data_IF_783069768825
#
_entry.id   IF_783069768825
#
_cell.length_a   1.000
_cell.length_b   1.000
_cell.length_c   1.000
_cell.angle_alpha   90.00
_cell.angle_beta   90.00
_cell.angle_gamma   90.00
#
_symmetry.space_group_name_H-M   'P 1'
#
loop_
_entity.id
_entity.type
_entity.pdbx_description
1 polymer ?
#
# COMPACT_ATOMS: atom_id res chain seq x y z
N UNK A 1 -1.77 12.88 18.94
CA UNK A 1 -2.49 13.68 17.79
C UNK A 1 -3.29 13.44 16.43
N UNK A 2 -2.59 12.05 15.91
CA UNK A 2 -3.34 11.35 15.17
C UNK A 2 -4.53 11.62 15.13
N UNK A 3 -5.21 10.82 15.87
CA UNK A 3 -6.44 10.32 16.42
C UNK A 3 -7.56 11.60 16.15
N UNK A 4 -6.96 12.52 16.12
CA UNK A 4 -7.78 14.22 16.67
C UNK A 4 -7.77 15.05 15.69
N UNK A 5 -6.65 14.79 14.77
CA UNK A 5 -6.83 14.97 13.26
C UNK A 5 -7.26 14.03 12.59
N UNK A 6 -7.48 12.97 12.40
CA UNK A 6 -8.71 12.03 11.48
C UNK A 6 -9.76 12.39 11.90
N UNK A 7 -10.08 12.63 13.31
CA UNK A 7 -11.91 12.93 13.62
C UNK A 7 -11.74 14.53 13.06
N UNK A 8 -10.75 14.85 13.27
CA UNK A 8 -11.18 16.52 12.64
C UNK A 8 -11.49 16.74 11.01
N UNK A 9 -10.66 16.08 10.26
CA UNK A 9 -10.98 15.74 8.92
C UNK A 9 -12.13 15.48 8.47
N UNK A 10 -12.28 14.53 9.03
CA UNK A 10 -13.90 13.55 8.67
C UNK A 10 -14.74 14.12 9.01
N UNK A 11 -15.32 14.76 9.92
CA UNK A 11 -15.67 15.68 10.81
C UNK A 11 -15.94 17.19 9.81
N UNK A 12 -14.77 17.86 9.60
CA UNK A 12 -15.10 18.75 7.88
C UNK A 12 -15.56 18.12 6.85
N UNK A 13 -14.97 17.11 6.47
CA UNK A 13 -15.49 16.86 5.12
C UNK A 13 -16.76 16.11 5.32
N UNK A 14 -17.39 15.91 6.53
CA UNK A 14 -19.01 15.75 6.70
C UNK A 14 -19.80 17.04 6.67
N UNK A 15 -19.06 18.16 7.65
CA UNK A 15 -19.97 19.05 7.43
C UNK A 15 -19.73 20.19 6.23
N UNK A 16 -18.85 19.84 5.01
CA UNK A 16 -19.14 20.55 3.47
C UNK A 16 -19.87 19.75 2.81
N UNK A 17 -20.46 18.96 3.36
CA UNK A 17 -21.11 17.89 2.57
C UNK A 17 -20.47 16.97 1.46
N UNK A 18 -19.13 17.11 2.13
CA UNK A 18 -18.33 16.13 0.30
C UNK A 18 -18.72 15.02 0.29
N UNK A 19 -19.59 14.06 0.94
CA UNK A 19 -19.91 12.58 0.91
C UNK A 19 -21.45 12.15 0.18
N UNK A 20 -21.65 14.08 -0.05
CA UNK A 20 -22.93 13.64 -0.88
C UNK A 20 -22.52 13.66 -2.83
N UNK A 21 -21.12 13.73 -2.88
CA UNK A 21 -20.48 13.87 -3.95
C UNK A 21 -20.51 12.66 -4.97
N UNK A 22 -20.37 11.88 -6.01
CA UNK A 22 -19.46 10.96 -6.17
C UNK A 22 -17.83 11.70 -6.56
N UNK A 23 -16.88 10.42 -6.19
CA UNK A 23 -15.43 11.54 -5.93
C UNK A 23 -14.50 9.87 -6.71
N UNK A 24 -13.77 10.69 -7.00
CA UNK A 24 -12.63 9.35 -7.52
C UNK A 24 -12.03 8.37 -6.50
N UNK A 25 -11.59 7.66 -6.82
CA UNK A 25 -10.99 6.14 -5.88
C UNK A 25 -9.82 7.56 -5.34
N UNK A 26 -8.83 8.49 -5.82
CA UNK A 26 -7.79 8.97 -5.20
C UNK A 26 -8.09 10.22 -4.21
N UNK A 27 -9.38 10.44 -4.37
CA UNK A 27 -10.10 11.52 -3.59
C UNK A 27 -10.21 10.74 -2.08
N UNK A 28 -10.95 9.29 -2.32
CA UNK A 28 -11.57 8.90 -0.72
C UNK A 28 -9.83 8.65 -0.16
N UNK A 29 -8.89 7.92 -0.80
CA UNK A 29 -8.03 7.58 -0.75
C UNK A 29 -7.15 8.97 0.43
N UNK A 30 -7.22 10.07 -0.01
CA UNK A 30 -6.32 11.33 0.32
C UNK A 30 -7.24 12.06 2.11
N UNK A 31 -9.02 11.68 1.79
CA UNK A 31 -9.51 12.40 2.39
C UNK A 31 -9.95 11.58 4.12
N UNK A 32 -10.54 10.20 3.21
CA UNK A 32 -10.77 9.44 4.53
C UNK A 32 -9.83 8.25 4.80
N UNK A 33 -8.91 7.64 3.90
CA UNK A 33 -7.78 6.64 4.23
C UNK A 33 -6.34 7.02 4.57
N UNK A 34 -6.73 8.36 5.38
CA UNK A 34 -5.29 8.57 5.56
C UNK A 34 -4.91 7.77 6.74
N UNK A 35 -4.84 6.76 6.74
CA UNK A 35 -4.88 5.30 7.76
C UNK A 35 -3.33 5.45 8.00
N UNK A 36 -2.61 4.96 6.71
CA UNK A 36 -1.03 4.97 6.17
C UNK A 36 -0.52 6.33 7.52
N UNK A 37 -0.78 7.45 7.36
CA UNK A 37 0.01 8.07 8.67
C UNK A 37 -0.12 7.89 9.80
N UNK A 38 -1.11 6.92 10.45
CA UNK A 38 -1.57 6.32 11.61
C UNK A 38 -0.13 5.28 11.61
N UNK A 39 -0.04 4.92 11.08
CA UNK A 39 1.72 3.43 11.56
C UNK A 39 2.59 4.51 11.12
N UNK A 40 2.67 5.66 11.21
CA UNK A 40 4.54 6.17 10.83
C UNK A 40 4.46 6.58 12.13
N UNK A 41 4.21 6.37 13.72
CA UNK A 41 4.57 6.13 15.08
C UNK A 41 5.39 4.78 15.30
N UNK A 42 4.93 3.65 14.68
CA UNK A 42 5.36 2.38 14.59
C UNK A 42 6.69 2.15 14.57
N UNK A 43 7.87 1.92 15.13
CA UNK A 43 9.35 2.48 14.64
C UNK A 43 9.68 0.47 13.94
N UNK A 44 10.04 0.76 12.59
CA UNK A 44 10.84 -0.51 12.11
C UNK A 44 9.29 -0.90 11.04
N UNK A 45 8.18 -0.13 11.22
CA UNK A 45 6.67 -0.68 10.62
C UNK A 45 7.03 0.71 8.85
N UNK A 46 7.07 0.68 7.76
CA UNK A 46 6.78 1.40 6.86
C UNK A 46 5.48 1.41 6.40
N UNK A 47 4.63 2.07 5.90
CA UNK A 47 4.01 1.66 4.88
C UNK A 47 3.93 2.49 3.59
N UNK A 48 3.42 1.71 3.09
CA UNK A 48 3.69 2.81 1.69
C UNK A 48 2.16 1.94 0.74
N UNK A 49 1.54 3.84 -0.19
CA UNK A 49 0.34 3.21 -1.07
C UNK A 49 0.44 3.48 -2.54
N UNK A 50 0.01 2.66 -3.28
CA UNK A 50 -0.18 2.34 -4.75
C UNK A 50 0.93 1.85 -5.42
N UNK A 51 1.89 0.89 -4.37
CA UNK A 51 2.67 0.47 -4.80
C UNK A 51 2.32 -1.08 -5.88
N UNK A 52 2.82 -1.55 -6.74
CA UNK A 52 1.98 -2.38 -8.14
C UNK A 52 2.09 -3.92 -7.63
N UNK A 53 3.45 -4.54 -6.64
CA UNK A 53 3.40 -6.02 -5.70
C UNK A 53 4.14 -5.42 -4.65
N UNK A 54 4.03 -6.39 -3.88
CA UNK A 54 5.11 -6.62 -2.85
C UNK A 54 6.16 -7.53 -3.09
N UNK A 55 7.63 -7.74 -2.98
CA UNK A 55 8.54 -8.35 -3.07
C UNK A 55 7.80 -10.41 -2.64
N UNK A 56 7.51 -10.34 -2.02
CA UNK A 56 6.87 -11.80 -2.17
C UNK A 56 6.15 -12.24 -3.06
N UNK A 57 5.18 -11.27 -3.61
CA UNK A 57 4.36 -11.19 -5.00
C UNK A 57 5.21 -11.71 -5.92
N UNK A 58 6.69 -11.07 -5.96
CA UNK A 58 7.15 -11.15 -7.19
C UNK A 58 8.04 -12.35 -7.15
N UNK A 59 8.60 -12.96 -5.99
CA UNK A 59 9.54 -13.75 -6.14
C UNK A 59 8.92 -15.32 -6.20
N UNK A 60 7.14 -15.30 -5.55
CA UNK A 60 6.48 -16.22 -5.91
C UNK A 60 6.72 -16.41 -7.32
N UNK A 61 6.36 -15.83 -8.43
CA UNK A 61 5.86 -15.68 -9.48
C UNK A 61 7.68 -15.80 -10.55
N UNK A 62 8.38 -15.38 -9.90
CA UNK A 62 9.68 -15.61 -10.43
C UNK A 62 10.45 -17.29 -9.80
N UNK A 63 9.65 -17.71 -8.83
CA UNK A 63 10.39 -19.01 -8.36
C UNK A 63 10.78 -20.08 -9.49
N UNK A 64 9.79 -20.19 -10.16
CA UNK A 64 9.78 -20.93 -11.79
C UNK A 64 10.15 -20.28 -13.00
N UNK A 65 10.98 -19.12 -13.23
CA UNK A 65 11.70 -18.54 -14.67
C UNK A 65 12.77 -19.58 -14.31
N UNK A 66 13.23 -19.88 -15.55
CA UNK A 66 14.71 -20.34 -15.95
C UNK A 66 15.60 -18.88 -16.97
N UNK A 67 16.36 -19.10 -16.86
CA UNK A 67 17.10 -18.22 -17.91
C UNK A 67 16.65 -17.89 -19.26
N UNK A 68 16.31 -19.22 -20.01
CA UNK A 68 16.19 -19.42 -20.84
C UNK A 68 14.48 -18.72 -21.55
N UNK A 69 13.82 -18.53 -20.38
CA UNK A 69 12.53 -18.10 -20.36
C UNK A 69 12.51 -16.66 -20.67
N UNK A 70 13.75 -15.76 -20.77
CA UNK A 70 14.41 -14.30 -20.16
C UNK A 70 14.35 -14.02 -22.15
N UNK A 71 14.93 -14.74 -23.17
CA UNK A 71 14.81 -14.52 -24.36
C UNK A 71 13.89 -14.55 -25.35
N UNK A 72 12.82 -15.27 -24.59
CA UNK A 72 11.16 -15.01 -25.42
C UNK A 72 10.24 -13.71 -24.64
N UNK A 73 11.20 -12.97 -23.95
CA UNK A 73 10.44 -11.67 -23.94
C UNK A 73 9.49 -11.05 -23.49
N UNK A 74 8.66 -12.17 -22.78
CA UNK A 74 7.76 -11.81 -21.99
C UNK A 74 7.81 -11.05 -20.64
N UNK A 75 8.18 -9.61 -20.71
CA UNK A 75 7.99 -8.88 -19.53
C UNK A 75 6.97 -9.11 -18.21
N UNK A 76 7.90 -8.93 -17.35
CA UNK A 76 7.07 -9.16 -16.22
C UNK A 76 5.50 -8.86 -16.08
N UNK A 77 4.60 -9.94 -15.65
CA UNK A 77 3.37 -9.64 -15.71
C UNK A 77 3.47 -9.33 -14.21
N UNK A 78 3.22 -7.59 -13.52
CA UNK A 78 3.06 -7.24 -12.91
C UNK A 78 1.58 -7.86 -12.34
N UNK A 79 1.64 -7.97 -10.78
CA UNK A 79 0.48 -8.27 -9.98
C UNK A 79 -0.25 -7.13 -10.48
N UNK A 80 -1.89 -7.54 -9.65
CA UNK A 80 -2.97 -6.11 -9.17
C UNK A 80 -2.13 -5.24 -8.41
N UNK A 81 -2.11 -4.10 -8.86
CA UNK A 81 -2.10 -3.03 -7.31
C UNK A 81 -2.43 -3.20 -6.48
N UNK A 82 -1.48 -3.53 -4.85
CA UNK A 82 -2.09 -3.11 -3.76
C UNK A 82 -2.30 -1.73 -3.44
N UNK A 83 -3.67 -1.53 -2.66
CA UNK A 83 -3.97 -0.30 -2.00
C UNK A 83 -2.99 0.17 -1.14
N UNK A 84 -2.37 -1.00 -0.55
CA UNK A 84 -1.69 -0.81 0.75
C UNK A 84 -0.36 -1.78 1.09
N UNK A 85 0.70 -1.31 1.24
CA UNK A 85 2.21 -2.54 1.49
C UNK A 85 2.05 -1.69 2.81
N UNK A 86 2.27 -2.47 3.91
CA UNK A 86 2.87 -2.84 5.29
C UNK A 86 4.55 -3.08 5.06
N UNK A 87 5.26 -2.50 5.87
CA UNK A 87 6.89 -3.21 5.29
C UNK A 87 7.67 -3.19 6.62
N UNK A 88 7.55 -4.11 7.90
CA UNK A 88 8.45 -4.31 8.62
C UNK A 88 9.99 -4.93 8.58
N UNK A 89 10.60 -3.54 8.77
CA UNK A 89 12.21 -3.56 8.84
C UNK A 89 12.72 -4.81 9.89
N UNK A 90 13.26 -6.11 9.27
CA UNK A 90 13.80 -6.98 10.52
C UNK A 90 15.25 -6.09 11.19
N UNK A 91 15.48 -6.54 12.05
CA UNK A 91 17.05 -6.42 12.41
C UNK A 91 18.15 -7.00 11.48
N UNK A 92 19.46 -5.82 11.31
CA UNK A 92 20.55 -6.09 10.48
C UNK A 92 20.51 -7.42 10.20
N UNK A 93 20.49 -8.26 9.30
CA UNK A 93 20.64 -9.36 8.33
C UNK A 93 19.08 -10.02 8.47
N UNK A 94 18.17 -9.40 8.86
CA UNK A 94 16.73 -10.49 8.86
C UNK A 94 15.91 -9.24 7.36
N UNK A 95 15.09 -10.60 6.54
CA UNK A 95 14.31 -10.39 5.55
C UNK A 95 13.03 -9.55 5.62
N UNK A 96 12.90 -8.56 5.53
CA UNK A 96 11.80 -7.51 5.66
C UNK A 96 10.61 -8.25 5.13
N UNK A 97 10.06 -8.25 6.25
CA UNK A 97 8.10 -8.62 5.95
C UNK A 97 7.80 -7.68 5.11
N UNK A 98 7.02 -8.07 4.46
CA UNK A 98 5.92 -7.04 3.88
C UNK A 98 4.58 -8.01 3.51
N UNK A 99 3.45 -7.46 3.70
CA UNK A 99 2.02 -7.59 3.90
C UNK A 99 1.24 -6.73 2.81
N UNK A 100 0.79 -7.42 1.85
CA UNK A 100 0.03 -6.16 0.10
C UNK A 100 -1.28 -6.68 1.49
N UNK A 101 -1.92 -5.48 1.25
CA UNK A 101 -3.56 -5.31 1.11
C UNK A 101 -4.03 -4.72 -0.05
N UNK A 102 -5.47 -5.11 -0.45
CA UNK A 102 -6.01 -5.48 -1.23
C UNK A 102 -7.67 -5.52 -0.93
N UNK A 103 -8.68 -4.81 -1.36
CA UNK A 103 -10.10 -5.22 -1.43
C UNK A 103 -10.13 -6.51 -2.30
#
# INVERSE_FOLDING_TARGET
DWIKHSVYTLLREYEDGSFELDHNEQWYNVHIWGVDRWFGNVQGVKVVRGETCSVASSDRKNNKRNINDVEEGLRRQMERRCDLLIIQSGSTNEINMEYCASE
#
